data_IF_081164823746
#
_entry.id   IF_081164823746
#
_cell.length_a   1.000
_cell.length_b   1.000
_cell.length_c   1.000
_cell.angle_alpha   90.00
_cell.angle_beta   90.00
_cell.angle_gamma   90.00
#
_symmetry.space_group_name_H-M   'P 1'
#
loop_
_entity.id
_entity.type
_entity.pdbx_description
1 polymer ?
#
# COMPACT_ATOMS: atom_id res chain seq x y z
N UNK A 1 -0.69 10.36 -17.90
CA UNK A 1 -2.38 11.07 -17.34
C UNK A 1 -2.96 10.41 -17.53
N UNK A 2 -2.89 9.05 -16.93
CA UNK A 2 -4.17 7.91 -17.06
C UNK A 2 -4.92 7.62 -16.12
N UNK A 3 -4.79 8.48 -14.90
CA UNK A 3 -5.44 8.40 -13.67
C UNK A 3 -5.84 9.28 -12.88
N UNK A 4 -5.89 10.96 -13.82
CA UNK A 4 -6.30 11.83 -13.37
C UNK A 4 -7.82 12.40 -12.99
N UNK A 5 -8.89 11.19 -13.37
CA UNK A 5 -9.94 11.19 -12.78
C UNK A 5 -10.98 10.24 -11.96
N UNK A 6 -9.85 9.26 -11.14
CA UNK A 6 -10.34 8.32 -10.18
C UNK A 6 -10.37 9.10 -8.98
N UNK A 7 -11.22 8.71 -8.08
CA UNK A 7 -11.21 9.30 -6.59
C UNK A 7 -10.67 7.82 -5.46
N UNK A 8 -10.64 6.72 -6.38
CA UNK A 8 -10.30 5.53 -5.61
C UNK A 8 -9.49 4.46 -6.37
N UNK A 9 -7.96 3.93 -6.30
CA UNK A 9 -7.01 3.34 -6.86
C UNK A 9 -6.87 2.04 -6.08
N UNK A 10 -7.24 1.13 -6.53
CA UNK A 10 -6.70 -0.37 -6.06
C UNK A 10 -5.53 -1.13 -6.74
N UNK A 11 -4.28 -1.25 -6.01
CA UNK A 11 -3.35 -2.12 -6.77
C UNK A 11 -3.02 -3.50 -6.35
N UNK A 12 -3.28 -4.39 -6.63
CA UNK A 12 -2.58 -5.75 -6.45
C UNK A 12 -1.88 -6.26 -7.53
N UNK A 13 -0.58 -5.41 -7.62
CA UNK A 13 0.27 -5.73 -8.45
C UNK A 13 1.60 -6.81 -7.90
N UNK A 14 2.27 -7.73 -8.50
CA UNK A 14 3.38 -8.21 -8.96
C UNK A 14 4.18 -7.35 -8.80
N UNK A 15 4.51 -6.16 -9.66
CA UNK A 15 6.04 -5.16 -9.79
C UNK A 15 5.70 -4.35 -8.98
N UNK A 16 6.41 -4.31 -8.23
CA UNK A 16 7.22 -2.56 -7.32
C UNK A 16 7.08 -1.61 -8.30
N UNK A 17 8.08 -2.10 -9.43
CA UNK A 17 8.70 -0.71 -10.69
C UNK A 17 7.16 -0.56 -11.15
N UNK A 18 6.09 -0.93 -10.93
CA UNK A 18 4.48 -0.14 -11.23
C UNK A 18 4.28 0.66 -10.57
N UNK A 19 4.40 -0.10 -8.87
CA UNK A 19 3.85 0.64 -7.82
C UNK A 19 5.39 2.16 -7.93
N UNK A 20 6.38 1.85 -7.93
CA UNK A 20 6.73 3.19 -7.93
C UNK A 20 6.37 4.06 -9.24
N UNK A 21 6.66 3.58 -10.36
CA UNK A 21 6.23 4.25 -11.75
C UNK A 21 4.81 5.11 -11.02
N UNK A 22 3.40 4.64 -10.34
CA UNK A 22 2.37 4.95 -10.15
C UNK A 22 2.17 5.90 -9.21
N UNK A 23 3.32 5.73 -8.39
CA UNK A 23 3.07 6.74 -6.98
C UNK A 23 4.20 7.95 -7.33
N UNK A 24 4.91 7.99 -8.09
CA UNK A 24 5.95 8.95 -8.72
C UNK A 24 5.32 9.75 -9.78
N UNK A 25 4.15 9.58 -10.47
CA UNK A 25 2.87 9.79 -11.14
C UNK A 25 2.11 11.06 -10.69
N UNK A 26 1.83 10.51 -9.35
CA UNK A 26 0.75 11.14 -8.35
C UNK A 26 1.49 12.48 -7.34
N UNK A 27 2.51 11.84 -7.22
CA UNK A 27 3.62 12.64 -5.97
C UNK A 27 3.22 14.24 -5.86
N UNK A 28 3.01 14.76 -7.10
CA UNK A 28 3.33 16.19 -7.48
C UNK A 28 2.09 16.74 -8.00
N UNK A 29 0.62 15.78 -8.00
CA UNK A 29 -1.04 16.56 -8.81
C UNK A 29 -1.67 16.73 -6.85
N UNK A 30 -2.42 17.84 -7.67
CA UNK A 30 -3.49 18.04 -6.40
C UNK A 30 -4.54 16.80 -6.79
N UNK A 31 -4.52 15.87 -5.78
CA UNK A 31 -5.75 15.06 -5.68
C UNK A 31 -6.47 15.20 -4.68
N UNK A 32 -7.39 14.14 -4.20
CA UNK A 32 -8.15 13.84 -3.07
C UNK A 32 -8.00 12.44 -3.78
N UNK A 33 -7.74 12.01 -4.70
CA UNK A 33 -7.93 10.30 -4.66
C UNK A 33 -7.29 9.72 -4.24
N UNK A 34 -7.79 8.59 -3.37
CA UNK A 34 -7.22 7.00 -2.19
C UNK A 34 -6.79 6.55 -3.62
N UNK A 35 -5.39 5.86 -2.54
CA UNK A 35 -4.67 4.55 -3.02
C UNK A 35 -4.35 3.71 -2.26
N UNK A 36 -5.17 2.34 -2.36
CA UNK A 36 -4.77 1.20 -1.47
C UNK A 36 -3.93 0.08 -2.49
N UNK A 37 -2.83 0.29 -2.25
CA UNK A 37 -1.61 -0.67 -2.29
C UNK A 37 -2.30 -1.99 -1.44
N UNK A 38 -1.98 -3.19 -2.60
CA UNK A 38 -1.35 -4.51 -1.60
C UNK A 38 -0.52 -4.91 -2.62
N UNK A 39 0.74 -5.76 -1.72
CA UNK A 39 1.97 -6.38 -1.71
C UNK A 39 1.81 -7.89 -1.26
N UNK A 40 2.42 -8.80 -1.55
CA UNK A 40 2.31 -9.88 -1.26
C UNK A 40 4.27 -10.57 -1.29
N UNK A 41 4.69 -11.19 -0.69
CA UNK A 41 5.62 -12.24 -0.67
C UNK A 41 5.83 -12.99 -0.27
N UNK A 42 6.29 -14.31 -0.62
CA UNK A 42 6.79 -15.49 0.22
C UNK A 42 5.53 -15.97 1.37
N UNK A 43 5.94 -15.24 2.47
CA UNK A 43 5.46 -15.67 3.39
C UNK A 43 5.60 -13.86 4.03
N UNK A 44 4.98 -12.62 3.60
CA UNK A 44 4.93 -11.83 4.22
C UNK A 44 3.75 -10.85 3.16
N UNK A 45 3.48 -9.74 3.56
CA UNK A 45 3.37 -8.48 2.74
C UNK A 45 2.04 -7.38 3.43
N UNK A 46 1.89 -6.22 2.77
CA UNK A 46 1.40 -5.56 3.09
C UNK A 46 0.05 -4.78 2.77
N UNK A 47 -0.62 -4.05 3.27
CA UNK A 47 -1.64 -3.15 2.55
C UNK A 47 -1.57 -1.78 3.07
N UNK A 48 -1.31 -0.99 2.25
CA UNK A 48 -1.43 0.77 2.51
C UNK A 48 -2.23 1.48 1.70
N UNK A 49 -3.30 2.04 2.85
CA UNK A 49 -4.17 3.27 2.18
C UNK A 49 -3.67 4.24 2.00
N UNK A 50 -3.34 5.29 1.24
CA UNK A 50 -2.75 6.35 1.38
C UNK A 50 -3.70 7.32 0.55
N UNK A 51 -3.11 8.60 0.36
CA UNK A 51 -3.33 9.82 -0.95
C UNK A 51 -2.57 9.40 -1.74
N UNK A 52 -3.32 9.12 -3.69
CA UNK A 52 -2.66 9.36 -4.14
C UNK A 52 -1.77 10.42 -5.24
N UNK A 53 -2.19 11.51 -4.85
CA UNK A 53 -1.74 13.27 -4.61
C UNK A 53 -1.91 13.81 -3.52
N UNK A 54 -1.77 15.15 -3.61
CA UNK A 54 -1.63 16.10 -2.51
C UNK A 54 -2.97 16.72 -2.52
N UNK A 55 -4.08 15.98 -1.28
CA UNK A 55 -5.10 16.55 -0.85
C UNK A 55 -5.24 18.04 -0.91
N UNK A 56 -6.41 18.48 -1.26
CA UNK A 56 -6.52 20.46 -0.91
C UNK A 56 -6.45 20.76 0.77
N UNK A 57 -6.79 19.91 1.48
CA UNK A 57 -7.05 19.97 3.04
C UNK A 57 -7.46 18.74 3.57
N UNK A 58 -6.76 18.90 4.90
CA UNK A 58 -6.91 17.32 5.57
C UNK A 58 -5.17 16.65 5.85
N UNK A 59 -5.57 16.01 6.93
CA UNK A 59 -3.99 14.98 6.71
C UNK A 59 -3.93 14.04 5.40
N UNK A 60 -2.99 14.39 5.01
CA UNK A 60 -2.58 13.63 3.86
C UNK A 60 -1.38 12.29 4.53
N UNK A 61 -2.55 11.03 4.31
CA UNK A 61 -2.29 9.92 4.58
C UNK A 61 -1.01 9.45 3.47
N UNK A 62 0.40 8.95 4.00
CA UNK A 62 1.44 8.38 2.95
C UNK A 62 0.97 7.44 2.57
N UNK A 63 1.04 7.21 0.97
CA UNK A 63 1.03 6.06 0.30
C UNK A 63 2.17 4.94 0.32
N UNK A 64 2.43 3.76 -0.56
CA UNK A 64 3.15 2.89 -0.65
C UNK A 64 4.40 3.34 -1.34
N UNK A 65 4.11 4.24 -2.50
CA UNK A 65 5.41 5.08 -2.63
C UNK A 65 6.55 5.77 -1.73
N UNK A 66 5.40 6.63 -0.68
CA UNK A 66 5.86 7.99 0.20
C UNK A 66 6.83 6.76 1.52
N UNK A 67 6.27 5.69 1.68
CA UNK A 67 6.44 4.88 2.68
C UNK A 67 7.86 4.15 2.24
N UNK A 68 8.30 3.73 0.56
CA UNK A 68 9.05 2.45 0.55
C UNK A 68 10.21 3.23 -1.07
N UNK A 69 9.76 4.60 -1.14
CA UNK A 69 10.57 5.00 -2.36
C UNK A 69 11.09 4.24 -3.24
N UNK A 70 12.23 4.48 -3.63
CA UNK A 70 12.80 3.35 -4.48
C UNK A 70 13.21 2.28 -4.12
N UNK A 71 12.98 1.79 -2.80
CA UNK A 71 12.92 0.64 -2.13
C UNK A 71 11.97 -0.43 -3.30
N UNK A 72 11.06 0.25 -3.31
CA UNK A 72 9.72 -0.72 -4.47
C UNK A 72 10.91 -1.28 -5.61
N UNK A 73 12.05 -0.85 -6.49
CA UNK A 73 12.42 -1.18 -7.29
C UNK A 73 13.64 -2.33 -6.97
N UNK A 74 13.46 -2.82 -6.08
CA UNK A 74 14.61 -3.60 -5.34
C UNK A 74 13.92 -4.67 -5.18
N UNK A 75 12.62 -4.94 -5.27
CA UNK A 75 12.00 -6.08 -5.22
C UNK A 75 11.95 -6.88 -6.44
N UNK A 76 11.76 -6.16 -7.44
CA UNK A 76 11.58 -6.86 -8.91
C UNK A 76 13.34 -7.78 -8.92
N UNK A 77 14.09 -7.72 -8.64
CA UNK A 77 15.10 -8.09 -8.83
C UNK A 77 14.97 -9.84 -8.75
N UNK A 78 14.27 -10.19 -7.62
CA UNK A 78 14.24 -12.27 -7.88
C UNK A 78 13.12 -12.71 -8.43
N UNK A 79 12.11 -12.18 -8.82
CA UNK A 79 10.87 -12.86 -10.11
C UNK A 79 12.00 -13.57 -11.44
N UNK A 80 12.19 -14.30 -11.02
CA UNK A 80 12.06 -15.22 -12.10
C UNK A 80 10.19 -14.98 -12.89
N UNK A 81 9.98 -15.26 -14.05
CA UNK A 81 8.68 -15.42 -14.70
C UNK A 81 8.11 -16.58 -14.38
N UNK A 82 7.63 -16.78 -13.03
CA UNK A 82 6.48 -18.13 -13.17
C UNK A 82 5.44 -18.72 -14.48
N UNK A 83 5.90 -19.30 -15.38
CA UNK A 83 4.91 -19.44 -16.17
C UNK A 83 4.17 -20.11 -15.83
N UNK A 84 3.91 -20.49 -14.80
CA UNK A 84 2.62 -21.12 -14.34
C UNK A 84 1.86 -20.78 -12.79
N UNK A 85 0.74 -20.80 -12.73
CA UNK A 85 -0.45 -20.66 -11.57
C UNK A 85 0.03 -21.09 -10.54
N UNK A 86 0.22 -22.62 -10.73
CA UNK A 86 0.85 -23.56 -9.56
C UNK A 86 2.24 -23.27 -8.84
N UNK A 87 2.85 -23.19 -9.97
CA UNK A 87 4.76 -22.46 -9.54
C UNK A 87 4.05 -21.23 -8.92
N UNK A 88 3.95 -20.26 -8.95
CA UNK A 88 3.46 -18.87 -8.09
C UNK A 88 2.95 -19.51 -6.95
N UNK A 89 1.78 -20.64 -6.92
CA UNK A 89 1.47 -21.12 -5.22
C UNK A 89 2.46 -21.92 -4.89
N UNK A 90 3.03 -22.44 -5.00
CA UNK A 90 4.62 -23.38 -4.85
C UNK A 90 4.96 -22.39 -3.85
N UNK A 91 5.55 -21.35 -4.46
CA UNK A 91 6.59 -20.21 -3.93
C UNK A 91 5.94 -19.80 -2.88
N UNK A 92 4.73 -19.05 -3.23
CA UNK A 92 3.89 -17.82 -2.02
C UNK A 92 3.16 -19.53 -0.83
N UNK A 93 2.73 -19.37 0.02
CA UNK A 93 2.34 -20.38 0.65
C UNK A 93 0.89 -19.30 0.47
N UNK A 94 -0.14 -20.43 0.03
CA UNK A 94 -1.67 -20.40 -0.35
C UNK A 94 -2.13 -19.48 0.36
N UNK A 95 -1.85 -19.04 2.35
CA UNK A 95 -2.77 -18.42 2.83
C UNK A 95 -2.67 -16.90 2.95
N UNK A 96 -1.64 -16.63 2.50
CA UNK A 96 -0.99 -15.21 2.22
C UNK A 96 -2.15 -13.86 1.48
N UNK A 97 -2.67 -14.38 0.60
CA UNK A 97 -3.29 -13.58 -0.55
C UNK A 97 -4.68 -13.17 0.29
N UNK A 98 -5.26 -14.42 1.01
CA UNK A 98 -6.75 -14.18 1.30
C UNK A 98 -6.64 -13.28 2.67
N UNK A 99 -5.31 -13.75 3.25
CA UNK A 99 -5.29 -13.00 4.61
C UNK A 99 -4.89 -11.54 3.83
N UNK A 100 -3.84 -10.74 3.25
CA UNK A 100 -4.24 -9.42 2.92
C UNK A 100 -5.37 -9.12 2.67
N UNK A 101 -5.92 -9.83 1.10
CA UNK A 101 -7.21 -9.59 1.03
C UNK A 101 -8.16 -9.03 2.14
N UNK A 102 -8.28 -10.22 2.94
CA UNK A 102 -9.45 -9.53 4.10
C UNK A 102 -8.61 -8.13 5.07
N UNK A 103 -7.50 -8.18 5.00
CA UNK A 103 -6.48 -7.19 5.88
C UNK A 103 -7.49 -6.04 5.18
N UNK A 104 -7.36 -6.13 3.85
CA UNK A 104 -7.66 -4.53 3.08
C UNK A 104 -9.12 -4.60 3.20
N UNK A 105 -9.95 -5.31 3.02
CA UNK A 105 -11.29 -5.49 3.35
C UNK A 105 -11.54 -4.82 4.20
N UNK A 106 -11.14 -5.22 5.75
CA UNK A 106 -11.52 -4.37 7.31
C UNK A 106 -10.84 -2.79 6.84
N UNK A 107 -9.77 -2.69 6.16
CA UNK A 107 -9.71 -0.94 6.00
C UNK A 107 -10.80 -0.25 5.38
N UNK A 108 -11.32 -0.90 4.29
CA UNK A 108 -12.53 -0.60 3.04
C UNK A 108 -13.73 -0.71 4.37
N UNK A 109 -13.90 -1.62 5.01
CA UNK A 109 -15.09 -1.69 5.79
C UNK A 109 -14.92 -0.39 6.87
N UNK A 110 -14.06 -0.09 7.32
CA UNK A 110 -13.84 0.72 8.61
C UNK A 110 -14.07 2.17 7.38
N UNK A 111 -13.91 2.49 6.18
CA UNK A 111 -12.98 3.61 5.66
C UNK A 111 -14.95 4.03 5.39
N UNK A 112 -15.75 3.12 4.72
CA UNK A 112 -17.07 3.30 3.95
C UNK A 112 -17.97 2.99 4.86
N UNK A 113 -18.40 2.19 5.60
CA UNK A 113 -19.30 1.97 6.08
C UNK A 113 -19.49 2.21 7.36
N UNK A 114 -18.39 2.45 8.35
CA UNK A 114 -18.07 3.15 9.94
C UNK A 114 -17.75 4.69 9.73
N UNK A 115 -17.61 5.28 8.03
CA UNK A 115 -17.21 6.35 8.42
C UNK A 115 -15.72 7.14 8.33
N UNK A 116 -14.85 6.32 9.04
CA UNK A 116 -13.65 6.11 9.60
C UNK A 116 -12.65 5.19 9.47
N UNK A 117 -11.17 5.34 9.71
CA UNK A 117 -10.53 4.70 10.07
C UNK A 117 -9.20 5.09 10.90
N UNK A 118 -8.65 4.31 12.19
CA UNK A 118 -7.57 4.74 13.28
C UNK A 118 -6.36 3.66 12.70
N UNK A 119 -6.20 3.34 11.47
CA UNK A 119 -5.57 2.75 10.71
C UNK A 119 -5.49 2.79 9.16
N UNK A 120 -4.21 2.99 8.53
CA UNK A 120 -4.61 3.23 6.84
C UNK A 120 -3.43 2.13 6.31
N UNK A 121 -3.55 0.94 6.86
CA UNK A 121 -2.44 0.14 6.44
C UNK A 121 -2.37 -0.95 7.37
N UNK A 122 -1.66 -2.13 6.85
CA UNK A 122 -0.91 -3.09 8.11
C UNK A 122 0.27 -4.37 7.11
N UNK A 123 1.37 -4.22 8.11
CA UNK A 123 2.29 -5.35 7.82
C UNK A 123 1.70 -7.07 7.83
N UNK A 124 1.86 -7.45 7.34
CA UNK A 124 0.98 -9.15 7.36
C UNK A 124 2.54 -10.10 7.27
N UNK A 125 2.80 -10.87 8.51
CA UNK A 125 3.63 -12.25 7.94
C UNK A 125 2.70 -12.95 8.94
N UNK A 126 3.18 -14.20 7.84
CA UNK A 126 2.35 -15.50 8.15
C UNK A 126 2.89 -16.61 8.79
N UNK A 127 4.42 -16.48 8.70
CA UNK A 127 5.46 -17.17 10.24
C UNK A 127 6.23 -16.60 11.28
N UNK A 128 6.11 -16.73 12.44
CA UNK A 128 4.60 -16.86 12.79
C UNK A 128 3.84 -15.56 11.94
N UNK A 129 2.71 -16.00 12.40
CA UNK A 129 1.58 -15.29 11.76
C UNK A 129 1.35 -14.17 12.99
N UNK A 130 1.17 -12.79 12.25
CA UNK A 130 1.74 -11.36 12.47
C UNK A 130 0.64 -10.45 11.79
N UNK A 131 -0.13 -9.55 12.57
CA UNK A 131 -0.39 -8.43 11.45
C UNK A 131 -0.51 -6.96 12.64
N UNK A 132 0.59 -6.13 12.08
CA UNK A 132 1.04 -5.43 12.57
C UNK A 132 0.02 -3.59 12.03
N UNK A 133 -0.69 -3.41 12.42
CA UNK A 133 -1.23 -2.02 11.84
C UNK A 133 -0.43 -1.18 11.46
N UNK A 134 -0.78 0.03 9.95
CA UNK A 134 -0.12 1.36 10.62
C UNK A 134 -1.18 2.20 10.96
N UNK A 135 -0.76 2.92 11.99
CA UNK A 135 -1.64 3.84 12.50
C UNK A 135 -1.93 4.80 12.02
N UNK A 136 -2.97 5.70 11.85
CA UNK A 136 -3.50 7.17 11.38
C UNK A 136 -2.85 8.23 12.29
N UNK A 137 -1.11 8.02 12.67
CA UNK A 137 -0.48 9.12 13.66
C UNK A 137 1.12 9.31 12.96
N UNK A 138 0.78 10.84 12.53
CA UNK A 138 2.32 11.94 11.95
C UNK A 138 3.53 11.10 13.02
N UNK A 139 3.46 10.88 14.17
CA UNK A 139 4.26 10.80 15.10
C UNK A 139 5.08 9.70 14.56
N UNK A 140 4.17 8.30 14.71
CA UNK A 140 4.66 6.86 14.02
C UNK A 140 5.24 7.06 12.30
N UNK A 141 4.82 8.05 11.68
CA UNK A 141 5.40 8.10 10.48
C UNK A 141 6.52 8.87 10.13
N UNK A 142 6.74 9.89 11.15
CA UNK A 142 7.93 10.27 11.02
C UNK A 142 8.83 9.47 11.71
N UNK A 143 8.87 8.62 13.07
CA UNK A 143 9.80 7.40 12.94
C UNK A 143 9.92 6.31 11.88
N UNK A 144 8.95 6.31 11.09
CA UNK A 144 9.16 5.80 9.24
C UNK A 144 10.13 6.36 8.55
N UNK A 145 10.76 7.75 8.87
CA UNK A 145 11.37 8.63 7.66
C UNK A 145 10.39 9.62 7.38
N UNK A 146 9.17 9.37 7.07
CA UNK A 146 8.05 10.15 6.74
C UNK A 146 7.84 11.44 7.23
N UNK A 147 8.27 12.30 6.44
CA UNK A 147 8.18 14.01 6.53
C UNK A 147 6.66 14.57 6.62
N UNK A 148 5.88 14.42 7.21
CA UNK A 148 4.63 15.56 6.56
C UNK A 148 4.91 16.89 6.62
N UNK A 149 4.87 17.87 5.41
CA UNK A 149 4.93 19.06 5.62
C UNK A 149 4.16 20.03 6.59
N UNK A 150 4.67 20.35 7.78
CA UNK A 150 4.69 21.60 8.81
C UNK A 150 3.28 22.46 8.18
N UNK A 151 2.23 22.09 8.68
CA UNK A 151 1.34 23.37 8.43
C UNK A 151 2.32 24.73 8.89
N UNK A 152 2.75 25.44 7.87
CA UNK A 152 2.83 26.73 8.22
C UNK A 152 1.68 27.37 8.57
#
# INVERSE_FOLDING_TARGET
QRYAGADFIVSCVDSGAFRHTLGKSGSHHGSEALWLDTGNGADSGQVVLGHFGIPPRGLRLPNVYDLYGDGLLEGDTGDLPSCSLAEALLRQRWSVNPIIAATALSILDSLFLRGGTAHHGALVRIDPISIVPLLVDPDVWADMGYITARKT
#
